data_IF_329288907863
#
_entry.id   IF_329288907863
#
_cell.length_a   1.000
_cell.length_b   1.000
_cell.length_c   1.000
_cell.angle_alpha   90.00
_cell.angle_beta   90.00
_cell.angle_gamma   90.00
#
_symmetry.space_group_name_H-M   'P 1'
#
loop_
_entity.id
_entity.type
_entity.pdbx_description
1 polymer ?
#
# COMPACT_ATOMS: atom_id res chain seq x y z
N UNK A 1 28.20 -6.63 -37.57
CA UNK A 1 26.35 -6.58 -37.26
C UNK A 1 25.63 -7.01 -36.14
N UNK A 2 25.41 -5.67 -34.93
CA UNK A 2 25.08 -6.54 -33.44
C UNK A 2 23.29 -6.48 -33.79
N UNK A 3 22.79 -7.53 -34.16
CA UNK A 3 21.31 -7.91 -33.80
C UNK A 3 20.75 -7.14 -32.46
N UNK A 4 19.53 -6.01 -33.20
CA UNK A 4 18.79 -5.34 -31.97
C UNK A 4 18.21 -6.49 -31.53
N UNK A 5 18.01 -6.94 -29.79
CA UNK A 5 16.92 -7.80 -29.54
C UNK A 5 16.40 -6.61 -29.48
N UNK A 6 14.90 -6.96 -30.45
CA UNK A 6 13.53 -5.98 -30.11
C UNK A 6 13.50 -6.78 -28.71
N UNK A 7 13.08 -5.97 -27.67
CA UNK A 7 12.61 -6.27 -26.48
C UNK A 7 10.59 -6.46 -26.78
N UNK A 8 10.10 -7.26 -26.19
CA UNK A 8 8.75 -7.44 -26.45
C UNK A 8 8.32 -6.70 -26.00
N UNK A 9 7.05 -5.90 -26.17
CA UNK A 9 5.89 -4.63 -25.96
C UNK A 9 5.47 -5.34 -24.52
N UNK A 10 5.97 -4.74 -23.52
CA UNK A 10 4.90 -5.24 -22.08
C UNK A 10 3.63 -4.51 -22.18
N UNK A 11 2.89 -5.07 -21.26
CA UNK A 11 1.01 -4.33 -21.77
C UNK A 11 0.33 -4.74 -20.69
N UNK A 12 0.90 -4.88 -19.34
CA UNK A 12 0.58 -5.78 -18.54
C UNK A 12 0.75 -4.18 -17.28
N UNK A 13 0.75 -3.45 -17.35
CA UNK A 13 0.79 -1.79 -16.25
C UNK A 13 0.34 -1.75 -15.06
N UNK A 14 -1.11 -2.61 -15.32
CA UNK A 14 -1.97 -3.00 -13.86
C UNK A 14 -1.33 -3.68 -13.13
N UNK A 15 -0.46 -4.77 -13.52
CA UNK A 15 -0.40 -5.50 -12.50
C UNK A 15 1.40 -4.90 -11.83
N UNK A 16 2.42 -4.14 -12.59
CA UNK A 16 3.39 -3.95 -12.34
C UNK A 16 4.04 -2.60 -13.10
N UNK A 17 4.90 -1.54 -12.79
CA UNK A 17 5.32 -0.74 -13.58
C UNK A 17 6.70 -0.80 -13.11
N UNK A 18 7.50 0.06 -14.40
CA UNK A 18 9.40 0.57 -13.55
C UNK A 18 9.40 1.11 -12.46
N UNK A 19 9.94 1.07 -12.14
CA UNK A 19 10.41 1.96 -10.70
C UNK A 19 10.88 3.31 -11.91
N UNK A 20 10.35 4.52 -11.75
CA UNK A 20 11.09 5.87 -11.49
C UNK A 20 12.57 6.06 -11.46
N UNK A 21 13.26 6.15 -12.61
CA UNK A 21 14.53 6.45 -12.36
C UNK A 21 15.12 7.53 -11.01
N UNK A 22 14.27 8.45 -10.82
CA UNK A 22 14.87 9.21 -9.73
C UNK A 22 14.30 8.42 -8.40
N UNK A 23 13.27 7.42 -8.12
CA UNK A 23 13.06 7.01 -7.14
C UNK A 23 13.93 5.67 -6.74
N UNK A 24 14.36 5.20 -8.06
CA UNK A 24 15.45 4.18 -7.70
C UNK A 24 17.02 4.74 -7.61
N UNK A 25 17.00 5.47 -7.93
CA UNK A 25 18.44 6.73 -7.22
C UNK A 25 18.19 6.80 -5.57
N UNK A 26 16.97 6.93 -5.29
CA UNK A 26 16.66 7.45 -3.61
C UNK A 26 16.88 6.27 -2.47
N UNK A 27 16.21 5.26 -3.26
CA UNK A 27 16.14 4.12 -2.64
C UNK A 27 17.15 3.48 -2.43
N UNK A 28 18.64 4.06 -3.72
CA UNK A 28 20.19 3.05 -3.37
C UNK A 28 20.61 3.93 -2.23
N UNK A 29 20.26 4.81 -2.02
CA UNK A 29 21.04 5.71 -0.83
C UNK A 29 20.63 4.76 0.71
N UNK A 30 19.89 3.50 0.37
CA UNK A 30 19.61 3.06 2.06
C UNK A 30 19.64 1.72 1.53
N UNK A 31 20.53 1.42 0.51
CA UNK A 31 19.86 -0.57 0.03
C UNK A 31 21.41 -0.99 0.18
N UNK A 32 22.74 -0.59 0.28
CA UNK A 32 23.93 -0.33 0.25
C UNK A 32 24.97 -0.96 1.57
N UNK A 33 26.23 -1.31 1.70
CA UNK A 33 26.62 -1.50 2.74
C UNK A 33 27.36 -0.44 2.86
N UNK A 34 27.73 0.50 1.99
CA UNK A 34 28.69 1.72 2.23
C UNK A 34 27.29 3.42 1.93
N UNK A 35 26.15 2.79 2.02
CA UNK A 35 25.02 3.58 2.12
C UNK A 35 24.29 3.94 3.73
N UNK A 36 23.06 4.75 4.35
CA UNK A 36 23.03 5.22 5.14
C UNK A 36 21.59 4.15 5.63
N UNK A 37 21.92 2.69 5.57
CA UNK A 37 20.84 1.52 5.84
C UNK A 37 20.85 1.25 7.16
N UNK A 38 20.22 0.93 7.64
CA UNK A 38 19.56 0.49 9.24
C UNK A 38 17.98 0.55 9.56
N UNK A 39 17.86 0.28 10.56
CA UNK A 39 16.88 -0.33 11.09
C UNK A 39 15.78 1.20 11.48
N UNK A 40 14.92 1.38 11.46
CA UNK A 40 14.21 2.65 11.72
C UNK A 40 13.61 2.62 13.35
N UNK A 41 13.32 1.58 13.84
CA UNK A 41 13.18 1.23 14.78
C UNK A 41 13.95 0.75 15.89
N UNK A 42 15.27 0.65 15.68
CA UNK A 42 16.72 1.16 16.47
C UNK A 42 16.97 2.31 17.23
N UNK A 43 16.57 2.54 18.14
CA UNK A 43 16.81 4.04 18.39
C UNK A 43 17.94 3.96 19.48
N UNK A 44 18.65 3.15 19.58
CA UNK A 44 20.29 3.36 20.82
C UNK A 44 21.80 3.46 19.50
N UNK A 45 21.62 3.65 18.50
CA UNK A 45 22.53 4.36 18.06
C UNK A 45 22.00 5.16 16.30
N UNK A 46 23.25 5.67 15.58
CA UNK A 46 23.22 6.75 14.48
C UNK A 46 22.16 5.73 13.25
N UNK A 47 23.00 4.63 12.89
CA UNK A 47 22.03 3.53 11.86
C UNK A 47 20.89 3.75 11.96
N UNK A 48 20.15 3.51 13.09
CA UNK A 48 18.75 3.68 13.41
C UNK A 48 17.99 5.10 13.43
N UNK A 49 18.76 5.88 13.64
CA UNK A 49 18.52 7.38 13.86
C UNK A 49 18.53 7.86 12.53
N UNK A 50 19.22 7.84 11.58
CA UNK A 50 19.00 8.05 10.19
C UNK A 50 18.28 7.45 8.71
N UNK A 51 18.05 5.77 9.58
CA UNK A 51 16.87 5.42 8.93
C UNK A 51 15.03 6.05 8.98
N UNK A 52 15.58 6.25 10.68
CA UNK A 52 13.81 6.79 11.54
C UNK A 52 13.60 8.16 10.48
N UNK A 53 14.86 9.06 10.59
CA UNK A 53 14.87 10.39 9.99
C UNK A 53 14.23 10.42 8.38
N UNK A 54 14.18 9.18 7.52
CA UNK A 54 14.34 9.35 6.43
C UNK A 54 13.10 8.89 6.19
N UNK A 55 12.12 7.95 6.74
CA UNK A 55 10.88 7.22 6.93
C UNK A 55 10.00 8.37 7.67
N UNK A 56 10.00 9.10 8.52
CA UNK A 56 9.80 10.37 8.89
C UNK A 56 9.67 11.52 7.85
N UNK A 57 10.66 11.55 7.34
CA UNK A 57 10.69 12.72 5.83
C UNK A 57 9.79 12.10 5.07
N UNK A 58 9.67 10.49 4.36
CA UNK A 58 8.94 10.16 3.26
C UNK A 58 7.41 10.07 3.91
N UNK A 59 7.16 9.90 5.01
CA UNK A 59 5.87 10.15 5.43
C UNK A 59 5.76 11.45 5.29
N UNK A 60 5.95 12.49 6.02
CA UNK A 60 5.90 14.30 5.88
C UNK A 60 5.66 14.41 4.31
N UNK A 61 6.41 14.07 3.57
CA UNK A 61 6.20 14.10 1.85
C UNK A 61 4.73 13.51 1.24
N UNK A 62 4.11 12.40 1.52
CA UNK A 62 2.94 11.77 1.20
C UNK A 62 1.77 12.47 2.25
N UNK A 63 2.03 12.89 2.92
CA UNK A 63 0.77 13.77 3.92
C UNK A 63 0.42 15.26 3.45
N UNK A 64 1.92 15.83 3.46
CA UNK A 64 1.99 17.13 2.39
C UNK A 64 1.03 16.83 1.40
N UNK A 65 1.35 15.97 0.45
CA UNK A 65 0.74 15.93 -1.31
C UNK A 65 -0.84 15.37 -0.83
N UNK A 66 -1.42 14.74 0.17
CA UNK A 66 -2.71 14.35 0.89
C UNK A 66 -3.98 14.94 1.46
N UNK A 67 -2.99 16.02 1.70
CA UNK A 67 -3.57 17.08 3.14
C UNK A 67 -3.77 16.34 4.54
N UNK A 68 -3.13 14.84 4.70
CA UNK A 68 -3.40 14.78 5.30
C UNK A 68 -2.30 15.13 6.76
N UNK A 69 -2.21 14.45 8.41
CA UNK A 69 -1.21 14.85 9.00
C UNK A 69 -0.28 13.50 9.12
N UNK A 70 0.97 13.60 9.53
CA UNK A 70 1.74 12.33 9.03
C UNK A 70 1.95 11.16 9.89
N UNK A 71 1.01 11.65 11.41
CA UNK A 71 0.53 10.37 12.21
C UNK A 71 -0.71 9.58 11.32
N UNK A 72 -1.40 10.05 9.99
CA UNK A 72 -2.37 9.11 9.42
C UNK A 72 -2.06 8.55 8.56
N UNK A 73 -0.56 8.36 8.23
CA UNK A 73 0.27 7.79 7.14
C UNK A 73 0.74 7.03 7.36
N UNK A 74 0.12 5.49 7.12
CA UNK A 74 0.83 4.23 7.35
C UNK A 74 1.53 3.43 6.17
N UNK A 75 3.18 3.21 6.72
CA UNK A 75 3.65 2.10 5.71
C UNK A 75 3.46 0.76 5.76
N UNK A 76 2.98 0.57 4.74
CA UNK A 76 2.64 -1.22 4.52
C UNK A 76 3.28 -2.00 3.79
N UNK A 77 3.62 -3.62 3.51
CA UNK A 77 4.31 -3.88 2.98
C UNK A 77 3.47 -4.41 1.75
N UNK A 78 2.58 -4.32 1.38
CA UNK A 78 1.54 -3.67 -0.10
C UNK A 78 0.37 -3.66 0.03
N UNK A 79 -0.65 -3.42 -1.15
CA UNK A 79 -2.36 -3.10 -0.82
C UNK A 79 -3.07 -4.42 -0.32
N UNK A 80 -2.48 -5.64 -0.41
CA UNK A 80 -3.29 -6.59 0.64
C UNK A 80 -3.22 -6.04 2.07
N UNK A 81 -2.25 -5.87 2.27
CA UNK A 81 -2.42 -5.72 3.85
C UNK A 81 -3.21 -4.07 3.91
N UNK A 82 -3.18 -3.52 3.77
CA UNK A 82 -3.42 -2.21 3.48
C UNK A 82 -4.67 -2.48 3.40
N UNK A 83 -5.55 -3.49 2.15
CA UNK A 83 -6.87 -3.26 2.54
C UNK A 83 -7.50 -4.02 4.20
N UNK A 84 -6.87 -5.02 4.12
CA UNK A 84 -6.89 -5.78 5.13
C UNK A 84 -7.26 -4.67 6.51
N UNK A 85 -6.11 -4.09 7.05
CA UNK A 85 -5.91 -2.97 8.00
C UNK A 85 -7.10 -2.08 7.70
N UNK A 86 -7.52 -0.85 6.53
CA UNK A 86 -7.84 0.00 6.71
C UNK A 86 -10.12 -0.97 6.53
N UNK A 87 -10.01 -1.92 5.86
CA UNK A 87 -11.58 -2.64 6.13
C UNK A 87 -11.75 -3.12 7.54
N UNK A 88 -10.93 -4.00 8.03
CA UNK A 88 -11.08 -4.36 8.94
C UNK A 88 -11.05 -3.79 10.34
N UNK A 89 -10.24 -2.90 10.33
CA UNK A 89 -9.95 -2.08 11.02
C UNK A 89 -11.35 -0.85 11.44
N UNK A 90 -11.61 -0.45 10.47
CA UNK A 90 -12.94 0.66 10.25
C UNK A 90 -14.07 -0.03 10.76
N UNK A 91 -14.66 -1.48 10.12
CA UNK A 91 -15.55 -1.87 10.38
C UNK A 91 -15.35 -2.63 12.21
N UNK A 92 -14.37 -3.16 12.85
CA UNK A 92 -14.32 -3.12 14.37
C UNK A 92 -14.25 -2.35 14.98
N UNK A 93 -13.76 -1.02 14.49
CA UNK A 93 -14.04 0.12 15.20
C UNK A 93 -15.24 0.65 15.11
N UNK A 94 -15.91 0.65 14.18
CA UNK A 94 -17.52 1.30 14.25
C UNK A 94 -18.52 0.25 14.51
N UNK A 95 -18.20 -0.94 14.90
CA UNK A 95 -18.86 -1.89 15.28
C UNK A 95 -20.42 -2.04 16.13
N UNK A 96 -20.24 -0.70 16.92
CA UNK A 96 -21.48 -0.18 17.51
C UNK A 96 -22.21 0.61 16.73
N UNK A 97 -21.63 0.69 15.80
CA UNK A 97 -22.75 2.20 15.08
C UNK A 97 -23.33 1.47 13.85
N UNK A 98 -22.81 0.16 13.60
CA UNK A 98 -23.36 -0.58 12.50
C UNK A 98 -22.32 -1.50 11.73
N UNK A 99 -23.04 -2.56 10.95
CA UNK A 99 -22.22 -3.53 10.35
C UNK A 99 -22.91 -3.95 9.32
N UNK A 100 -23.01 -3.37 8.46
CA UNK A 100 -23.25 -3.36 7.26
C UNK A 100 -21.86 -2.94 6.17
N UNK A 101 -21.60 -3.41 5.14
CA UNK A 101 -20.29 -3.00 4.19
C UNK A 101 -20.76 -3.20 2.64
N UNK A 102 -20.46 -2.41 2.39
CA UNK A 102 -21.41 -2.16 0.71
C UNK A 102 -20.01 -2.18 -0.24
N UNK A 103 -19.53 -3.12 -1.21
CA UNK A 103 -18.33 -3.60 -2.04
C UNK A 103 -18.99 -3.80 -3.33
N UNK A 104 -18.17 -3.61 -4.21
CA UNK A 104 -18.48 -4.14 -5.69
C UNK A 104 -18.11 -5.75 -6.02
N UNK A 105 -18.81 -6.77 -6.77
CA UNK A 105 -17.86 -7.83 -6.91
C UNK A 105 -17.06 -7.50 -8.00
N UNK A 106 -16.64 -6.85 -8.74
CA UNK A 106 -15.27 -6.89 -9.36
C UNK A 106 -13.86 -6.08 -8.52
N UNK A 107 -14.36 -6.13 -6.86
CA UNK A 107 -13.17 -5.76 -6.53
C UNK A 107 -12.11 -6.66 -6.50
N UNK A 108 -10.61 -6.10 -6.38
CA UNK A 108 -9.61 -6.95 -5.95
C UNK A 108 -9.88 -8.18 -5.08
N UNK A 109 -9.46 -9.81 -5.02
CA UNK A 109 -9.44 -10.43 -3.67
C UNK A 109 -9.02 -10.15 -2.31
N UNK A 110 -8.12 -8.94 -2.17
CA UNK A 110 -7.65 -8.79 -0.97
C UNK A 110 -9.15 -8.13 -0.14
N UNK A 111 -9.89 -7.14 -0.89
CA UNK A 111 -11.16 -6.78 -0.69
C UNK A 111 -12.27 -7.34 -0.40
N UNK A 112 -12.14 -8.41 -1.54
CA UNK A 112 -13.43 -9.44 -1.08
C UNK A 112 -13.12 -10.32 -0.17
N UNK A 113 -11.90 -10.89 -0.16
CA UNK A 113 -11.76 -11.93 1.50
C UNK A 113 -11.73 -11.01 2.89
N UNK A 114 -11.48 -9.96 2.69
CA UNK A 114 -11.98 -9.07 3.73
C UNK A 114 -13.11 -9.34 4.15
N UNK A 115 -14.25 -9.18 3.31
CA UNK A 115 -15.37 -8.72 3.63
C UNK A 115 -15.91 -9.92 3.52
N UNK A 116 -15.54 -11.38 3.41
CA UNK A 116 -15.60 -12.45 3.39
C UNK A 116 -15.76 -12.92 4.91
N UNK A 117 -14.68 -12.36 5.20
CA UNK A 117 -13.99 -12.70 7.03
C UNK A 117 -14.36 -12.13 7.55
N UNK A 118 -15.39 -11.00 7.52
CA UNK A 118 -16.12 -9.91 8.23
C UNK A 118 -17.47 -10.69 8.68
N UNK A 119 -18.24 -11.34 6.85
CA UNK A 119 -19.37 -11.91 7.53
C UNK A 119 -19.28 -12.98 8.34
N UNK A 120 -18.51 -13.46 8.78
CA UNK A 120 -18.21 -14.85 9.55
C UNK A 120 -18.46 -14.13 10.67
N UNK A 121 -17.76 -13.01 10.98
CA UNK A 121 -17.86 -12.17 12.27
C UNK A 121 -18.90 -11.62 12.56
N UNK A 122 -20.22 -11.90 11.49
CA UNK A 122 -21.29 -11.44 11.87
C UNK A 122 -21.77 -9.68 11.28
N UNK A 123 -21.22 -9.38 10.35
CA UNK A 123 -21.23 -8.12 9.49
C UNK A 123 -22.29 -8.72 8.42
N UNK A 124 -23.28 -7.88 8.07
CA UNK A 124 -24.16 -7.97 6.71
C UNK A 124 -22.87 -7.09 5.16
N UNK A 125 -22.74 -7.83 4.25
CA UNK A 125 -22.18 -7.24 3.18
C UNK A 125 -23.03 -7.60 1.84
N UNK A 126 -23.13 -5.99 1.40
CA UNK A 126 -23.74 -5.94 0.23
C UNK A 126 -22.77 -6.01 -0.88
N UNK A 127 -22.72 -6.68 -2.41
CA UNK A 127 -21.92 -7.00 -3.05
C UNK A 127 -22.78 -6.50 -4.36
N UNK A 128 -22.42 -5.28 -4.66
CA UNK A 128 -23.37 -4.37 -6.04
C UNK A 128 -22.27 -5.16 -7.33
N UNK A 129 -23.23 -5.01 -8.28
CA UNK A 129 -23.13 -6.01 -9.57
C UNK A 129 -22.00 -4.74 -10.33
N UNK A 130 -22.21 -4.68 -10.87
CA UNK A 130 -21.44 -3.38 -12.22
C UNK A 130 -22.89 -3.33 -13.12
N UNK A 131 -22.66 -2.21 -13.79
CA UNK A 131 -23.47 -2.03 -15.04
C UNK A 131 -22.54 -3.16 -16.43
N UNK A 132 -22.94 -3.15 -17.33
CA UNK A 132 -22.70 -3.62 -18.62
C UNK A 132 -21.40 -3.07 -18.97
N UNK A 133 -21.00 -1.23 -19.20
CA UNK A 133 -20.22 -0.97 -18.94
C UNK A 133 -18.72 -0.57 -17.88
N UNK A 134 -20.00 -1.32 -17.27
CA UNK A 134 -18.30 -1.52 -15.87
C UNK A 134 -18.23 -0.27 -14.34
N UNK A 135 -19.10 0.56 -14.72
CA UNK A 135 -19.85 1.56 -13.70
C UNK A 135 -20.37 0.92 -12.65
#
# INVERSE_FOLDING_TARGET
>A
MTEQIMKPIYLDYSATTPIDERVVAEMLKYMGPESSFGNPASRSHSFGWTAEAAVETARKHIADLVGANPKEIIFTSGATESDNLAIKGVAHFNKKRGKHIVTCKTEHKAVLDSCRQLEREGYEVTYLDPMENGL
#
